data_IF_651716443101
#
_entry.id   IF_651716443101
#
_cell.length_a   1.000
_cell.length_b   1.000
_cell.length_c   1.000
_cell.angle_alpha   90.00
_cell.angle_beta   90.00
_cell.angle_gamma   90.00
#
_symmetry.space_group_name_H-M   'P 1'
#
loop_
_entity.id
_entity.type
_entity.pdbx_description
1 polymer ?
#
# COMPACT_ATOMS: atom_id res chain seq x y z
N UNK A 1 -6.47 24.09 -0.39
CA UNK A 1 -5.65 23.61 -0.68
C UNK A 1 -5.51 22.75 0.54
N UNK A 2 -5.92 21.21 -0.43
CA UNK A 2 -6.25 19.87 -0.19
C UNK A 2 -4.88 19.22 -0.19
N UNK A 3 -4.46 18.75 0.83
CA UNK A 3 -3.45 18.29 1.34
C UNK A 3 -2.56 16.81 0.02
N UNK A 4 -3.23 17.08 -1.24
CA UNK A 4 -2.75 15.67 -2.32
C UNK A 4 -1.18 15.79 -2.60
N UNK A 5 -0.88 14.23 -2.36
CA UNK A 5 0.55 13.57 -2.46
C UNK A 5 1.91 14.21 -1.75
N UNK A 6 1.44 14.19 -0.31
CA UNK A 6 2.70 13.47 0.68
C UNK A 6 2.77 12.41 -0.20
N UNK A 7 3.45 11.24 -0.58
CA UNK A 7 3.97 9.91 -0.83
C UNK A 7 3.98 9.47 1.03
N UNK A 8 3.13 9.88 1.90
CA UNK A 8 3.19 9.65 3.09
C UNK A 8 1.67 8.78 3.10
N UNK A 9 1.12 8.70 2.27
CA UNK A 9 0.10 7.58 2.36
C UNK A 9 -0.55 6.61 3.20
N UNK A 10 -0.98 6.40 4.56
CA UNK A 10 -0.91 5.25 5.10
C UNK A 10 -1.41 3.51 4.38
N UNK A 11 -2.02 3.85 3.62
CA UNK A 11 -2.57 2.95 2.52
C UNK A 11 -0.39 1.97 2.16
N UNK A 12 0.07 3.26 0.81
CA UNK A 12 1.05 2.75 0.76
C UNK A 12 2.59 2.39 1.83
N UNK A 13 2.02 2.65 3.11
CA UNK A 13 3.27 2.08 4.50
C UNK A 13 2.84 0.47 4.39
N UNK A 14 1.21 0.35 5.21
CA UNK A 14 0.91 -1.05 5.36
C UNK A 14 0.90 -1.85 4.38
N UNK A 15 1.35 -1.71 2.78
CA UNK A 15 1.35 -2.22 1.87
C UNK A 15 2.56 -2.48 1.58
N UNK A 16 3.84 -1.90 2.17
CA UNK A 16 5.08 -1.98 2.28
C UNK A 16 5.73 -3.06 3.39
N UNK A 17 4.93 -2.66 4.40
CA UNK A 17 5.33 -3.79 5.28
C UNK A 17 4.48 -5.18 4.80
N UNK A 18 3.57 -5.40 4.30
CA UNK A 18 2.86 -6.34 4.02
C UNK A 18 3.79 -6.95 3.41
N UNK A 19 4.35 -6.35 2.06
CA UNK A 19 5.64 -6.93 0.74
C UNK A 19 6.63 -7.51 1.54
N UNK A 20 7.22 -6.57 2.46
CA UNK A 20 8.17 -6.81 3.15
C UNK A 20 8.18 -7.85 4.06
N UNK A 21 7.64 -8.26 4.59
CA UNK A 21 6.63 -9.64 5.50
C UNK A 21 6.55 -10.81 4.68
N UNK A 22 6.19 -10.40 3.72
CA UNK A 22 5.87 -11.55 2.86
C UNK A 22 7.66 -11.82 2.00
N UNK A 23 8.39 -10.93 1.58
CA UNK A 23 9.68 -11.29 1.16
C UNK A 23 10.35 -11.96 2.18
N UNK A 24 10.36 -11.77 3.35
CA UNK A 24 11.14 -12.12 4.71
C UNK A 24 10.61 -13.83 5.09
N UNK A 25 9.33 -14.38 4.68
CA UNK A 25 8.96 -15.17 5.24
C UNK A 25 9.32 -16.55 4.95
N UNK A 26 9.77 -16.41 3.75
CA UNK A 26 10.82 -18.11 3.64
C UNK A 26 12.74 -18.04 4.60
N UNK A 27 12.59 -16.70 4.65
CA UNK A 27 13.68 -16.43 5.58
C UNK A 27 13.43 -17.30 7.12
N UNK A 28 12.15 -16.46 7.40
CA UNK A 28 12.15 -16.18 8.73
C UNK A 28 11.18 -18.17 9.08
N UNK A 29 11.16 -18.48 8.28
CA UNK A 29 10.46 -20.13 8.13
C UNK A 29 11.58 -21.32 8.42
N UNK A 30 13.12 -20.65 7.66
CA UNK A 30 14.03 -21.50 7.52
C UNK A 30 14.78 -21.29 8.91
N UNK A 31 14.66 -20.42 9.79
CA UNK A 31 15.54 -20.33 10.93
C UNK A 31 14.57 -21.04 12.02
N UNK A 32 13.39 -20.51 11.61
CA UNK A 32 12.35 -20.78 13.23
C UNK A 32 11.09 -21.11 12.19
N UNK A 33 10.98 -23.03 11.95
CA UNK A 33 9.97 -23.57 11.27
C UNK A 33 8.84 -23.36 12.75
N UNK A 34 8.96 -23.78 14.07
CA UNK A 34 7.79 -23.67 15.19
C UNK A 34 6.94 -22.53 14.93
N UNK A 35 7.21 -20.93 14.05
CA UNK A 35 6.26 -20.30 14.21
C UNK A 35 5.94 -20.32 12.57
N UNK A 36 5.96 -20.82 11.44
CA UNK A 36 5.57 -21.07 10.64
C UNK A 36 4.18 -20.98 10.45
N UNK A 37 3.04 -21.55 11.46
CA UNK A 37 1.78 -21.13 11.00
C UNK A 37 1.15 -19.77 11.61
N UNK A 38 2.01 -19.14 12.32
CA UNK A 38 1.92 -17.74 12.95
C UNK A 38 2.37 -16.87 11.95
N UNK A 39 3.66 -17.18 11.48
CA UNK A 39 4.20 -16.34 10.44
C UNK A 39 3.32 -15.90 9.11
N UNK A 40 2.93 -17.49 8.97
CA UNK A 40 2.33 -17.34 7.66
C UNK A 40 0.39 -16.93 7.69
N UNK A 41 0.07 -16.85 9.12
CA UNK A 41 -1.18 -16.29 8.89
C UNK A 41 -1.02 -14.66 9.76
N UNK A 42 -0.04 -14.16 10.16
CA UNK A 42 0.17 -12.96 10.34
C UNK A 42 0.71 -11.99 8.83
N UNK A 43 1.49 -12.60 7.63
CA UNK A 43 1.58 -12.27 6.37
C UNK A 43 -0.03 -12.17 5.95
N UNK A 44 -1.05 -13.14 5.54
CA UNK A 44 -2.42 -13.16 5.19
C UNK A 44 -3.00 -11.68 6.36
N UNK A 45 -2.93 -11.79 7.01
CA UNK A 45 -3.43 -10.60 8.06
C UNK A 45 -2.47 -9.79 7.11
N UNK A 46 -1.62 -9.49 7.08
CA UNK A 46 -1.33 -7.81 6.82
C UNK A 46 -1.67 -7.91 5.46
N UNK A 47 -1.54 -8.66 4.41
CA UNK A 47 -2.19 -8.51 3.18
C UNK A 47 -3.71 -8.15 3.05
N UNK A 48 -4.64 -9.28 3.72
CA UNK A 48 -6.02 -8.77 3.66
C UNK A 48 -6.22 -7.33 4.38
N UNK A 49 -5.04 -6.95 5.05
CA UNK A 49 -5.07 -5.40 5.68
C UNK A 49 -5.17 -4.38 4.76
N UNK A 50 -3.87 -4.65 3.95
CA UNK A 50 -3.58 -3.74 2.89
C UNK A 50 -4.78 -3.75 1.91
N UNK A 51 -5.75 -4.61 1.50
CA UNK A 51 -6.53 -4.99 0.11
C UNK A 51 -7.60 -3.73 1.07
N UNK A 52 -8.31 -4.31 1.86
CA UNK A 52 -9.42 -3.54 3.45
C UNK A 52 -9.28 -1.82 3.10
N UNK A 53 -8.11 -1.48 3.39
CA UNK A 53 -7.41 -0.47 3.65
C UNK A 53 -7.71 0.77 2.39
N UNK A 54 -8.90 1.35 2.42
CA UNK A 54 -9.57 2.47 1.25
C UNK A 54 -8.55 2.85 0.55
N UNK A 55 -7.83 2.83 -0.90
CA UNK A 55 -7.23 3.37 -1.46
C UNK A 55 -7.53 5.17 -1.39
N UNK A 56 -6.53 5.53 -0.32
CA UNK A 56 -6.47 6.90 -0.30
C UNK A 56 -4.87 7.27 -1.37
N UNK A 57 -5.74 7.59 -2.36
CA UNK A 57 -4.87 7.86 -3.42
C UNK A 57 -5.50 7.02 -4.59
N UNK A 58 -6.64 6.53 -4.85
CA UNK A 58 -7.27 5.60 -6.41
C UNK A 58 -6.96 7.18 -7.10
N UNK A 59 -7.81 8.51 -6.92
CA UNK A 59 -7.06 9.48 -7.41
C UNK A 59 -6.02 9.58 -6.99
N UNK A 60 -4.86 9.13 -7.96
CA UNK A 60 -3.76 10.01 -7.88
C UNK A 60 -3.71 10.88 -9.49
N UNK A 61 -3.12 12.21 -9.48
CA UNK A 61 -3.62 13.32 -10.09
C UNK A 61 -2.51 12.55 -11.90
N UNK A 62 -3.49 12.15 -12.48
CA UNK A 62 -3.08 11.61 -14.14
C UNK A 62 -3.49 12.45 -15.14
N UNK A 63 -2.28 12.92 -15.81
CA UNK A 63 -2.07 13.94 -16.69
C UNK A 63 -3.18 13.63 -17.77
N UNK A 64 -3.45 12.19 -18.13
CA UNK A 64 -4.48 12.37 -19.21
C UNK A 64 -6.11 12.14 -18.11
N UNK A 65 -6.16 12.28 -17.02
CA UNK A 65 -7.76 12.72 -16.23
C UNK A 65 -8.76 13.90 -16.56
N UNK A 66 -9.61 13.00 -16.93
CA UNK A 66 -10.36 14.13 -17.81
C UNK A 66 -12.01 14.59 -15.85
N UNK A 67 -11.31 14.03 -15.25
CA UNK A 67 -12.14 14.76 -13.78
C UNK A 67 -10.78 16.16 -13.56
N UNK A 68 -11.48 17.78 -13.55
CA UNK A 68 -11.00 18.94 -13.13
C UNK A 68 -10.18 18.75 -12.31
N UNK A 69 -10.02 18.09 -11.05
CA UNK A 69 -9.68 18.16 -9.94
C UNK A 69 -8.12 16.90 -9.64
N UNK A 70 -8.35 16.35 -10.83
CA UNK A 70 -7.63 15.01 -10.56
C UNK A 70 -6.25 15.25 -11.75
N UNK A 71 -6.14 16.40 -12.20
CA UNK A 71 -4.98 16.53 -12.91
C UNK A 71 -4.04 17.02 -11.98
N UNK A 72 -2.73 16.70 -12.35
CA UNK A 72 -0.66 16.86 -11.64
C UNK A 72 -1.04 18.65 -11.74
N UNK A 73 -1.57 19.34 -13.19
CA UNK A 73 -1.27 20.94 -12.89
C UNK A 73 -2.55 21.21 -13.58
N UNK A 74 -3.36 22.45 -12.59
CA UNK A 74 -4.36 22.92 -13.51
C UNK A 74 -4.39 23.69 -15.28
N UNK A 75 -5.23 22.79 -16.23
CA UNK A 75 -4.95 23.24 -17.49
C UNK A 75 -4.87 25.08 -17.74
N UNK A 76 -4.16 25.98 -18.12
CA UNK A 76 -4.32 27.41 -18.32
C UNK A 76 -5.23 27.63 -19.83
N UNK A 77 -6.49 27.33 -19.36
CA UNK A 77 -7.42 27.26 -20.45
C UNK A 77 -7.59 29.25 -19.93
#
# INVERSE_FOLDING_TARGET
MENYHSGRDLKSLVLNIASCALFLLPLTMFFYPQFMKLEVGAVVLFMILALLVPPMGWMRPHPYSDMPGNRPYPRKD
#
